data_IF_721482366277
#
_entry.id   IF_721482366277
#
_cell.length_a   1.000
_cell.length_b   1.000
_cell.length_c   1.000
_cell.angle_alpha   90.00
_cell.angle_beta   90.00
_cell.angle_gamma   90.00
#
_symmetry.space_group_name_H-M   'P 1'
#
loop_
_entity.id
_entity.type
_entity.pdbx_description
1 polymer ?
#
# COMPACT_ATOMS: atom_id res chain seq x y z
N UNK A 1 -19.98 13.73 -13.49
CA UNK A 1 -18.70 13.62 -14.27
C UNK A 1 -18.02 12.10 -13.67
N UNK A 2 -17.86 11.35 -15.29
CA UNK A 2 -17.37 10.31 -14.68
C UNK A 2 -16.19 9.86 -13.98
N UNK A 3 -15.83 9.33 -12.65
CA UNK A 3 -15.09 9.32 -12.21
C UNK A 3 -14.28 7.57 -12.37
N UNK A 4 -12.99 7.94 -12.77
CA UNK A 4 -12.28 7.05 -13.30
C UNK A 4 -11.64 6.42 -11.88
N UNK A 5 -11.97 5.00 -11.67
CA UNK A 5 -11.60 3.95 -10.77
C UNK A 5 -10.34 3.45 -11.31
N UNK A 6 -9.46 3.42 -10.22
CA UNK A 6 -8.02 2.82 -10.46
C UNK A 6 -8.19 1.21 -9.44
N UNK A 7 -7.47 0.38 -9.86
CA UNK A 7 -7.51 -0.88 -9.03
C UNK A 7 -5.81 -1.13 -9.00
N UNK A 8 -5.16 -1.91 -7.32
CA UNK A 8 -4.14 -2.21 -7.18
C UNK A 8 -3.79 -3.18 -8.31
N UNK A 9 -2.07 -3.48 -8.46
CA UNK A 9 -2.21 -4.85 -9.37
C UNK A 9 -2.34 -5.94 -8.67
N UNK A 10 -1.96 -6.06 -7.60
CA UNK A 10 -2.34 -7.02 -6.08
C UNK A 10 -3.48 -7.38 -5.45
N UNK A 11 -3.28 -8.82 -5.18
CA UNK A 11 -3.97 -8.74 -3.76
C UNK A 11 -3.63 -8.43 -2.42
N UNK A 12 -4.19 -7.72 -1.44
CA UNK A 12 -3.61 -7.92 -0.24
C UNK A 12 -3.97 -8.93 0.86
N UNK A 13 -3.64 -9.35 1.35
CA UNK A 13 -4.00 -10.24 2.44
C UNK A 13 -4.17 -9.67 4.02
N UNK A 14 -5.43 -8.74 3.95
CA UNK A 14 -5.92 -7.95 5.21
C UNK A 14 -6.78 -8.85 6.68
N UNK A 15 -6.23 -8.64 7.34
CA UNK A 15 -6.61 -8.65 8.38
C UNK A 15 -8.60 -8.35 8.46
N UNK A 16 -9.58 -9.40 8.39
CA UNK A 16 -10.87 -9.10 8.45
C UNK A 16 -11.38 -8.44 9.24
N UNK A 17 -11.12 -7.48 10.49
CA UNK A 17 -11.80 -6.92 11.48
C UNK A 17 -10.95 -5.49 10.69
N UNK A 18 -10.00 -5.11 9.98
CA UNK A 18 -9.84 -3.75 9.14
C UNK A 18 -11.23 -3.66 8.34
N UNK A 19 -11.36 -4.78 7.80
CA UNK A 19 -12.23 -4.45 6.34
C UNK A 19 -13.97 -4.48 7.46
N UNK A 20 -14.42 -5.00 8.16
CA UNK A 20 -15.95 -5.05 8.91
C UNK A 20 -16.04 -3.80 9.39
N UNK A 21 -14.69 -3.01 9.73
CA UNK A 21 -14.52 -2.03 10.50
C UNK A 21 -14.98 -0.74 9.06
N UNK A 22 -15.34 -0.83 8.26
CA UNK A 22 -15.33 -0.09 7.10
C UNK A 22 -17.03 0.54 6.79
N UNK A 23 -17.19 1.18 6.41
CA UNK A 23 -18.71 2.13 6.00
C UNK A 23 -18.73 1.36 4.63
N UNK A 24 -19.83 1.06 3.96
CA UNK A 24 -20.28 0.81 2.69
C UNK A 24 -20.41 1.59 1.68
N UNK A 25 -19.72 1.61 0.48
CA UNK A 25 -19.83 2.34 -0.32
C UNK A 25 -20.90 3.11 -1.01
N UNK A 26 -20.94 4.59 -1.35
CA UNK A 26 -22.46 5.09 -1.95
C UNK A 26 -22.61 4.10 -3.34
N UNK A 27 -23.88 3.71 -3.36
CA UNK A 27 -24.17 3.23 -4.73
C UNK A 27 -23.49 3.74 -6.24
N UNK A 28 -23.02 4.89 -6.16
CA UNK A 28 -22.36 6.05 -7.01
C UNK A 28 -21.11 4.48 -7.77
N UNK A 29 -20.60 4.08 -6.88
CA UNK A 29 -18.90 3.45 -7.06
C UNK A 29 -20.06 1.86 -7.15
N UNK A 30 -19.44 1.36 -8.42
CA UNK A 30 -19.85 0.04 -8.75
C UNK A 30 -18.35 -0.46 -9.47
N UNK A 31 -17.62 -1.40 -8.95
CA UNK A 31 -16.32 -1.85 -9.11
C UNK A 31 -16.33 -3.10 -8.68
N UNK A 32 -15.67 -4.23 -9.44
CA UNK A 32 -15.18 -5.48 -9.26
C UNK A 32 -16.23 -6.29 -8.91
N UNK A 33 -16.51 -7.96 -8.56
CA UNK A 33 -17.31 -9.11 -8.68
C UNK A 33 -17.62 -9.01 -7.02
N UNK A 34 -19.26 -9.89 -7.09
CA UNK A 34 -19.51 -9.82 -5.85
C UNK A 34 -19.14 -10.72 -4.74
N UNK A 35 -17.65 -11.60 -5.46
CA UNK A 35 -17.54 -12.98 -4.75
C UNK A 35 -15.74 -11.95 -4.34
N UNK A 36 -15.54 -11.00 -5.06
CA UNK A 36 -14.12 -10.85 -4.57
C UNK A 36 -14.42 -8.98 -3.20
N UNK A 37 -13.44 -9.14 -2.26
CA UNK A 37 -13.85 -8.27 -0.98
C UNK A 37 -12.53 -7.14 -1.31
N UNK A 38 -13.16 -6.20 -1.62
CA UNK A 38 -12.75 -5.09 -2.25
C UNK A 38 -13.06 -3.31 -1.65
N UNK A 39 -11.86 -2.71 -1.23
CA UNK A 39 -11.73 -1.25 -0.73
C UNK A 39 -11.43 0.03 -1.41
N UNK A 40 -12.52 0.67 -1.70
CA UNK A 40 -12.42 2.21 -1.86
C UNK A 40 -11.36 3.03 -1.15
N UNK A 41 -10.45 3.58 -2.07
CA UNK A 41 -9.97 4.92 -0.94
C UNK A 41 -9.84 6.02 -2.17
N UNK A 42 -10.23 7.20 -1.68
CA UNK A 42 -10.53 8.56 -2.36
C UNK A 42 -9.57 9.73 -1.61
N UNK A 43 -9.59 10.68 -2.45
CA UNK A 43 -9.04 12.21 -1.61
C UNK A 43 -9.89 12.53 -0.66
N UNK A 44 -9.55 12.73 0.46
CA UNK A 44 -10.02 12.98 1.43
C UNK A 44 -11.47 12.78 2.11
N UNK A 45 -11.72 11.36 1.84
CA UNK A 45 -12.82 10.80 2.47
C UNK A 45 -12.52 9.40 2.69
N UNK A 46 -13.12 8.78 3.84
CA UNK A 46 -13.08 7.66 4.27
C UNK A 46 -12.95 6.82 3.20
N UNK A 47 -12.69 5.80 3.67
CA UNK A 47 -12.37 4.55 2.98
C UNK A 47 -13.71 3.73 3.18
N UNK A 48 -14.12 3.02 2.13
CA UNK A 48 -15.33 2.57 2.45
C UNK A 48 -15.47 1.03 1.18
N UNK A 49 -16.24 -0.01 1.60
CA UNK A 49 -16.33 -1.36 1.29
C UNK A 49 -16.58 -1.25 -0.25
N UNK A 50 -16.49 -1.45 -1.56
CA UNK A 50 -17.32 -1.74 -2.58
C UNK A 50 -18.11 -2.99 -2.29
N UNK A 51 -17.50 -4.20 -1.80
CA UNK A 51 -18.42 -4.97 -2.03
C UNK A 51 -17.73 -6.36 -1.30
N UNK A 52 -18.11 -7.55 -0.80
CA UNK A 52 -17.43 -8.40 0.21
C UNK A 52 -17.68 -8.69 1.66
N UNK A 53 -18.74 -7.80 1.76
CA UNK A 53 -19.50 -7.74 3.46
C UNK A 53 -19.65 -8.55 3.74
N UNK A 54 -20.23 -9.75 3.28
CA UNK A 54 -21.21 -10.73 4.17
C UNK A 54 -19.58 -11.83 3.98
N UNK A 55 -18.60 -11.93 3.24
CA UNK A 55 -17.21 -12.59 2.84
C UNK A 55 -16.33 -12.27 4.24
N UNK A 56 -16.12 -10.78 4.59
CA UNK A 56 -15.60 -10.76 5.67
C UNK A 56 -16.44 -10.54 6.98
N UNK A 57 -17.41 -10.88 7.18
CA UNK A 57 -17.95 -11.15 7.93
C UNK A 57 -17.62 -12.44 8.49
N UNK A 58 -17.80 -13.31 7.56
CA UNK A 58 -17.73 -14.71 7.55
C UNK A 58 -16.36 -15.27 8.11
N UNK A 59 -15.28 -14.30 7.55
CA UNK A 59 -13.87 -14.61 7.89
C UNK A 59 -13.88 -14.00 9.19
N UNK A 60 -14.03 -12.92 9.55
CA UNK A 60 -13.80 -12.47 10.89
C UNK A 60 -14.76 -13.18 11.98
N UNK A 61 -16.01 -14.09 11.52
CA UNK A 61 -16.51 -15.13 12.57
C UNK A 61 -15.83 -16.51 12.82
N UNK A 62 -15.19 -16.79 11.60
CA UNK A 62 -14.38 -17.78 11.20
C UNK A 62 -13.04 -17.16 12.17
N UNK A 63 -12.37 -16.43 12.50
CA UNK A 63 -11.51 -15.62 13.38
C UNK A 63 -10.16 -16.15 11.85
N UNK A 64 -10.25 -15.94 10.81
CA UNK A 64 -9.41 -16.23 9.98
C UNK A 64 -8.50 -15.10 9.69
N UNK A 65 -6.75 -15.23 9.80
CA UNK A 65 -5.71 -14.39 10.56
C UNK A 65 -6.45 -13.08 9.26
N UNK A 66 -6.32 -13.67 7.61
CA UNK A 66 -6.05 -12.42 6.77
C UNK A 66 -7.45 -13.42 5.36
N UNK A 67 -7.36 -12.33 4.84
CA UNK A 67 -8.17 -12.74 3.72
C UNK A 67 -7.47 -11.47 2.32
N UNK A 68 -7.98 -12.34 0.84
CA UNK A 68 -7.56 -11.20 0.07
C UNK A 68 -8.23 -10.49 0.23
N UNK A 69 -8.16 -8.96 -0.49
CA UNK A 69 -8.90 -7.78 -0.59
C UNK A 69 -7.93 -6.92 -1.72
N UNK A 70 -8.92 -6.33 -2.94
CA UNK A 70 -8.53 -5.78 -3.69
C UNK A 70 -8.66 -4.07 -3.45
N UNK A 71 -7.58 -3.73 -3.66
CA UNK A 71 -7.68 -2.13 -3.54
C UNK A 71 -7.98 -1.13 -4.98
N UNK A 72 -9.58 -0.51 -4.64
CA UNK A 72 -9.71 0.33 -5.89
C UNK A 72 -9.08 1.82 -4.96
N UNK A 73 -9.62 2.73 -6.08
CA UNK A 73 -8.92 4.25 -5.95
C UNK A 73 -9.19 5.01 -7.12
N UNK A 74 -9.65 6.20 -6.19
CA UNK A 74 -10.34 7.06 -7.25
C UNK A 74 -9.03 7.96 -7.77
N UNK A 75 -9.04 7.85 -9.66
CA UNK A 75 -7.41 8.33 -9.94
C UNK A 75 -8.21 9.80 -10.21
N UNK A 76 -7.03 10.41 -9.60
CA UNK A 76 -7.32 12.09 -9.54
C UNK A 76 -5.78 12.63 -11.03
N UNK A 77 -5.08 11.83 -11.40
CA UNK A 77 -4.69 12.06 -12.89
C UNK A 77 -5.65 11.78 -13.90
N UNK A 78 -5.87 13.29 -14.17
CA UNK A 78 -6.81 13.01 -15.70
C UNK A 78 -6.45 12.11 -16.78
N UNK A 79 -7.25 11.83 -17.55
CA UNK A 79 -6.42 10.81 -19.01
C UNK A 79 -5.47 11.63 -20.27
N UNK A 80 -5.47 12.89 -20.02
CA UNK A 80 -4.81 13.85 -20.81
C UNK A 80 -3.30 13.92 -20.04
N UNK A 81 -3.15 13.56 -18.71
CA UNK A 81 -2.20 14.05 -17.81
C UNK A 81 -1.20 13.15 -17.70
N UNK A 82 -0.89 12.12 -18.54
CA UNK A 82 -0.50 10.88 -18.31
C UNK A 82 1.02 11.34 -18.00
N UNK A 83 1.56 11.78 -18.20
CA UNK A 83 2.91 12.40 -17.92
C UNK A 83 3.14 12.17 -16.65
N UNK A 84 2.16 13.30 -16.04
CA UNK A 84 2.37 12.96 -14.51
C UNK A 84 2.21 11.50 -14.02
N UNK A 85 1.80 10.54 -14.20
CA UNK A 85 2.20 9.29 -14.02
C UNK A 85 3.62 8.89 -13.84
N UNK A 86 4.13 9.04 -14.83
CA UNK A 86 5.83 9.06 -15.31
C UNK A 86 7.00 9.88 -14.19
N UNK A 87 6.56 11.28 -13.80
CA UNK A 87 7.46 12.73 -13.61
C UNK A 87 6.91 12.41 -12.16
N UNK A 88 8.26 11.66 -11.33
CA UNK A 88 7.72 11.68 -9.83
C UNK A 88 7.45 13.39 -9.05
N UNK A 89 8.20 14.21 -9.62
CA UNK A 89 7.53 15.56 -8.82
C UNK A 89 5.88 15.84 -9.24
N UNK A 90 5.66 15.78 -10.96
CA UNK A 90 4.43 15.85 -11.30
C UNK A 90 3.21 15.36 -10.20
N UNK A 91 3.76 13.85 -9.94
CA UNK A 91 2.63 12.78 -9.51
C UNK A 91 2.85 13.20 -8.11
N UNK A 92 3.68 14.12 -7.24
CA UNK A 92 3.24 14.04 -5.92
C UNK A 92 2.40 15.11 -5.79
N UNK A 93 2.02 15.94 -6.21
CA UNK A 93 1.13 17.24 -6.48
C UNK A 93 -0.28 16.43 -6.54
N UNK A 94 -0.64 15.01 -6.68
CA UNK A 94 -1.74 14.24 -6.65
C UNK A 94 -2.01 13.28 -5.75
N UNK A 95 -0.45 12.84 -5.07
CA UNK A 95 -0.90 11.74 -4.25
C UNK A 95 -1.63 12.02 -3.31
N UNK A 96 -2.60 10.88 -2.63
CA UNK A 96 -3.19 11.02 -1.24
C UNK A 96 -2.84 9.62 -0.79
N UNK A 97 -3.47 9.39 0.55
CA UNK A 97 -3.20 8.54 1.27
C UNK A 97 -4.43 7.90 1.60
N UNK A 98 -5.02 6.38 1.52
CA UNK A 98 -5.98 6.11 2.45
C UNK A 98 -6.36 6.12 4.00
N UNK A 99 -7.39 6.79 4.20
CA UNK A 99 -8.12 7.46 5.68
C UNK A 99 -7.63 6.05 7.03
N UNK A 100 -7.54 5.10 6.45
CA UNK A 100 -7.31 4.29 7.79
C UNK A 100 -5.27 3.71 7.37
N UNK A 101 -5.05 3.24 8.44
CA UNK A 101 -4.16 1.57 8.33
C UNK A 101 -4.62 0.87 8.18
N UNK A 102 -4.08 -0.70 7.38
CA UNK A 102 -4.82 -1.93 7.55
C UNK A 102 -3.28 -2.50 7.89
N UNK A 103 -3.84 -4.27 8.57
CA UNK A 103 -3.01 -4.93 8.87
C UNK A 103 -3.09 -6.08 8.51
N UNK A 104 -1.67 -6.73 8.16
CA UNK A 104 -1.44 -8.18 7.20
C UNK A 104 -0.15 -8.21 7.41
N UNK A 105 0.02 -9.67 7.46
CA UNK A 105 1.55 -10.02 7.12
C UNK A 105 2.24 -9.84 6.06
N UNK A 106 3.48 -9.47 7.47
CA UNK A 106 4.81 -9.54 6.47
C UNK A 106 5.07 -10.57 5.24
N UNK A 107 5.07 -11.66 5.61
CA UNK A 107 5.43 -12.73 4.79
C UNK A 107 5.00 -12.82 3.90
N UNK A 108 3.14 -12.81 3.59
CA UNK A 108 2.40 -12.10 2.49
C UNK A 108 2.92 -11.28 2.09
N UNK A 109 3.12 -9.68 2.10
CA UNK A 109 3.42 -9.04 1.41
C UNK A 109 4.42 -9.00 0.96
N UNK A 110 5.66 -9.60 1.02
CA UNK A 110 6.85 -9.97 0.55
C UNK A 110 6.54 -11.03 -0.34
N UNK A 111 5.96 -12.05 -0.55
CA UNK A 111 5.49 -12.73 -1.74
C UNK A 111 5.07 -12.16 -2.55
N UNK A 112 4.16 -10.80 -2.79
CA UNK A 112 4.00 -9.90 -3.59
C UNK A 112 5.14 -9.36 -4.92
N UNK A 113 6.41 -9.55 -3.81
CA UNK A 113 7.62 -8.49 -4.74
C UNK A 113 7.39 -7.01 -5.28
N UNK A 114 6.70 -6.89 -4.30
CA UNK A 114 6.39 -4.94 -4.39
C UNK A 114 7.43 -4.47 -3.82
N UNK A 115 8.77 -4.78 -3.27
CA UNK A 115 9.34 -3.88 -2.29
C UNK A 115 10.54 -3.41 -3.54
N UNK A 116 11.24 -2.34 -3.52
CA UNK A 116 12.25 -2.00 -4.06
C UNK A 116 13.77 -2.25 -4.21
N UNK A 117 13.88 -2.53 -2.99
CA UNK A 117 15.35 -3.01 -2.23
C UNK A 117 15.66 -2.83 -0.39
N UNK A 118 16.02 -3.90 0.00
CA UNK A 118 16.41 -4.63 0.99
C UNK A 118 17.13 -3.42 1.90
N UNK A 119 17.16 -3.00 3.31
CA UNK A 119 17.59 -2.18 3.67
C UNK A 119 17.76 -2.85 5.23
N UNK A 120 19.05 -2.91 5.37
CA UNK A 120 19.61 -4.03 6.61
C UNK A 120 20.18 -3.09 7.63
N UNK A 121 20.78 -3.50 8.56
CA UNK A 121 21.94 -2.32 9.31
C UNK A 121 23.51 -2.19 8.91
N UNK A 122 23.97 -3.14 7.48
CA UNK A 122 24.87 -2.24 6.84
C UNK A 122 24.44 -1.24 5.65
N UNK A 123 23.35 -1.29 5.21
CA UNK A 123 22.98 -0.38 4.12
C UNK A 123 22.17 0.66 4.07
N UNK A 124 21.58 0.68 5.18
CA UNK A 124 20.18 1.72 5.81
C UNK A 124 20.93 2.77 5.94
N UNK A 125 20.40 3.71 5.57
CA UNK A 125 20.78 5.20 5.29
C UNK A 125 21.95 5.99 4.68
N UNK A 126 22.15 4.46 3.97
CA UNK A 126 22.94 5.17 2.55
C UNK A 126 22.75 5.69 1.45
N UNK A 127 22.55 7.17 1.95
CA UNK A 127 21.73 7.99 1.03
C UNK A 127 22.69 8.67 0.34
N UNK A 128 22.61 8.97 -1.28
CA UNK A 128 23.43 9.94 -2.04
C UNK A 128 24.13 11.05 -1.70
N UNK A 129 25.25 11.58 -2.29
CA UNK A 129 25.90 12.46 -1.91
C UNK A 129 25.47 13.59 -1.34
N UNK A 130 24.13 14.11 -1.66
CA UNK A 130 23.34 15.14 -1.15
C UNK A 130 22.74 15.59 0.12
N UNK A 131 22.55 14.31 0.46
CA UNK A 131 21.92 14.35 2.50
C UNK A 131 22.91 13.06 3.02
N UNK A 132 24.23 13.21 2.90
CA UNK A 132 25.24 12.15 3.37
C UNK A 132 24.94 12.65 5.17
N UNK A 133 24.90 11.57 5.72
CA UNK A 133 24.88 11.85 7.61
C UNK A 133 26.35 10.85 7.79
N UNK A 134 26.58 11.30 8.97
CA UNK A 134 27.68 10.36 9.61
C UNK A 134 27.48 8.90 9.77
N UNK A 135 28.18 8.20 9.60
CA UNK A 135 28.19 6.97 10.12
C UNK A 135 27.84 6.38 11.45
N UNK A 136 27.84 7.21 12.52
CA UNK A 136 27.64 7.17 13.86
C UNK A 136 26.09 7.25 13.62
N UNK A 137 25.84 9.21 13.04
CA UNK A 137 24.52 9.11 13.01
C UNK A 137 23.29 8.08 12.14
N UNK A 138 23.82 7.36 11.60
CA UNK A 138 23.01 6.13 10.99
C UNK A 138 22.81 4.58 11.22
N UNK A 139 24.15 4.94 12.26
CA UNK A 139 23.71 3.30 12.91
C UNK A 139 22.72 3.92 14.30
N UNK A 140 23.30 4.94 15.07
CA UNK A 140 22.03 5.61 15.53
C UNK A 140 20.82 5.69 14.83
N UNK A 141 20.64 6.58 14.15
CA UNK A 141 19.02 6.30 13.39
C UNK A 141 18.54 4.85 13.16
N UNK A 142 19.45 3.96 12.79
CA UNK A 142 18.91 2.61 12.72
C UNK A 142 18.47 1.91 14.41
N UNK A 143 19.37 1.84 14.98
CA UNK A 143 19.14 1.70 16.57
C UNK A 143 18.57 1.77 17.25
N UNK A 144 17.62 3.43 16.77
CA UNK A 144 16.53 4.24 17.43
C UNK A 144 15.14 3.46 16.65
N UNK A 145 14.99 3.11 15.49
CA UNK A 145 13.91 2.48 14.39
C UNK A 145 13.76 0.85 15.39
N UNK A 146 15.23 0.30 15.79
CA UNK A 146 14.86 -1.12 15.67
C UNK A 146 14.71 -1.16 17.31
N UNK A 147 15.02 -0.38 18.66
CA UNK A 147 14.77 -0.01 19.84
C UNK A 147 13.20 0.17 19.67
N UNK A 148 12.44 1.18 18.93
CA UNK A 148 11.07 1.11 18.75
C UNK A 148 10.43 -0.18 18.47
N UNK A 149 10.42 -0.78 17.62
CA UNK A 149 10.75 -1.85 17.10
C UNK A 149 10.64 -3.13 17.58
N UNK A 150 11.46 -3.62 18.48
CA UNK A 150 11.51 -4.52 19.45
C UNK A 150 10.36 -4.50 20.55
N UNK A 151 9.46 -3.31 20.84
CA UNK A 151 8.45 -3.29 21.69
C UNK A 151 7.29 -3.62 21.03
N UNK A 152 7.50 -4.17 19.57
CA UNK A 152 6.14 -4.23 18.87
C UNK A 152 5.87 -3.55 17.70
N UNK A 153 4.99 -3.83 16.27
CA UNK A 153 5.33 -2.98 15.33
C UNK A 153 4.40 -1.71 15.58
N UNK A 154 4.71 -0.59 15.56
CA UNK A 154 4.30 0.83 15.47
C UNK A 154 2.74 0.81 14.13
N UNK A 155 1.44 0.92 14.46
CA UNK A 155 0.58 0.71 13.85
C UNK A 155 0.39 2.29 13.42
N UNK A 156 0.48 3.65 14.34
CA UNK A 156 1.22 4.95 13.84
C UNK A 156 1.86 5.39 12.70
N UNK A 157 2.94 4.39 12.41
CA UNK A 157 4.05 4.92 11.29
C UNK A 157 4.05 3.03 10.02
N UNK A 158 2.69 3.36 9.56
CA UNK A 158 2.61 2.33 8.59
C UNK A 158 3.68 2.20 7.84
N UNK A 159 3.46 1.14 7.09
CA UNK A 159 4.59 0.77 5.74
C UNK A 159 3.83 1.53 4.57
N UNK A 160 3.97 2.60 3.81
CA UNK A 160 3.39 2.85 2.47
C UNK A 160 3.72 2.56 1.26
N UNK A 161 2.37 1.71 1.05
CA UNK A 161 2.30 0.99 -0.62
C UNK A 161 1.43 1.85 -1.32
N UNK A 162 2.42 2.13 -2.28
CA UNK A 162 1.70 3.13 -3.81
C UNK A 162 1.34 2.21 -5.08
N UNK A 163 -0.03 2.32 -4.84
CA UNK A 163 -0.66 1.30 -5.84
C UNK A 163 -0.18 2.27 -7.31
N UNK A 164 -0.35 1.35 -8.28
CA UNK A 164 -0.03 1.51 -9.86
C UNK A 164 1.54 2.21 -9.67
N UNK A 165 2.17 2.50 -9.01
CA UNK A 165 3.60 3.00 -8.81
C UNK A 165 4.65 3.02 -10.06
N UNK A 166 4.45 1.86 -10.46
CA UNK A 166 5.64 1.60 -11.58
C UNK A 166 4.83 1.74 -12.75
N UNK A 167 5.62 2.26 -13.84
CA UNK A 167 4.79 2.81 -14.60
C UNK A 167 3.33 2.65 -15.29
N UNK A 168 2.78 3.47 -13.70
CA UNK A 168 1.45 3.64 -13.71
C UNK A 168 0.64 2.11 -13.63
N UNK A 169 1.36 1.19 -13.25
CA UNK A 169 0.62 -0.30 -13.70
C UNK A 169 0.86 -1.35 -12.48
N UNK A 170 2.35 -1.16 -11.54
CA UNK A 170 2.09 -2.24 -10.73
C UNK A 170 2.70 -1.42 -9.27
N UNK A 171 2.28 -2.27 -8.43
CA UNK A 171 2.17 -1.68 -6.70
C UNK A 171 3.30 -1.76 -6.09
N UNK A 172 3.62 -0.95 -5.20
CA UNK A 172 5.26 -0.83 -4.58
C UNK A 172 5.19 -0.05 -3.51
N UNK A 173 6.66 -0.51 -2.93
CA UNK A 173 6.36 0.40 -1.49
C UNK A 173 7.09 1.75 -1.51
N UNK A 174 6.52 2.43 -1.23
CA UNK A 174 6.57 3.74 -1.08
C UNK A 174 7.71 4.46 -0.19
N UNK A 175 7.33 4.33 1.34
CA UNK A 175 7.71 4.27 2.43
C UNK A 175 7.60 3.28 3.34
N UNK A 176 8.81 3.05 3.92
CA UNK A 176 9.02 2.14 5.27
C UNK A 176 10.09 0.75 4.77
N UNK A 177 10.82 1.53 3.41
CA UNK A 177 11.73 -0.08 3.55
C UNK A 177 12.37 -0.60 5.00
N UNK A 178 13.11 0.32 5.94
CA UNK A 178 13.91 0.41 7.05
C UNK A 178 13.29 -0.68 7.99
N UNK A 179 11.57 0.06 8.31
CA UNK A 179 10.75 -0.91 9.05
C UNK A 179 10.60 -2.26 8.61
N UNK A 180 10.66 -2.49 7.29
CA UNK A 180 10.71 -3.96 6.62
C UNK A 180 11.58 -4.83 7.21
N UNK A 181 12.89 -4.29 6.63
CA UNK A 181 13.89 -4.92 6.84
C UNK A 181 13.98 -5.38 8.42
N UNK A 182 14.13 -4.31 9.50
CA UNK A 182 14.17 -5.03 10.62
C UNK A 182 12.77 -5.86 11.03
N UNK A 183 11.82 -5.57 10.76
CA UNK A 183 10.77 -6.98 11.10
C UNK A 183 11.11 -8.14 10.37
N UNK A 184 11.90 -8.39 9.30
CA UNK A 184 11.83 -9.49 8.65
C UNK A 184 13.51 -9.70 9.74
N UNK A 185 14.06 -9.13 10.11
CA UNK A 185 15.55 -9.82 11.37
C UNK A 185 14.95 -9.78 12.74
N UNK A 186 13.89 -9.16 13.08
CA UNK A 186 13.19 -9.68 14.35
C UNK A 186 11.99 -10.26 14.23
N UNK A 187 11.54 -11.23 13.32
CA UNK A 187 10.57 -12.12 12.78
C UNK A 187 9.05 -11.70 13.33
N UNK A 188 9.08 -9.91 12.74
CA UNK A 188 7.99 -9.48 13.58
C UNK A 188 6.93 -9.25 11.98
N UNK A 189 6.05 -10.60 12.40
CA UNK A 189 4.85 -10.68 11.04
C UNK A 189 3.47 -9.73 11.05
N UNK A 190 3.57 -9.31 12.00
CA UNK A 190 2.04 -8.26 11.76
C UNK A 190 2.76 -7.10 11.55
N UNK A 191 1.79 -6.80 10.68
CA UNK A 191 2.55 -4.83 10.35
C UNK A 191 1.14 -4.22 10.01
N UNK A 192 1.15 -2.74 10.09
CA UNK A 192 0.34 -2.02 9.60
C UNK A 192 1.00 -1.39 8.06
N UNK A 193 -0.14 -1.13 7.00
CA UNK A 193 0.03 -0.83 5.90
C UNK A 193 -1.12 0.45 5.48
N UNK A 194 -0.59 1.36 4.88
CA UNK A 194 -0.97 2.54 4.40
C UNK A 194 -1.09 2.48 2.85
N UNK A 195 -2.18 2.45 2.11
CA UNK A 195 -2.27 2.49 0.54
C UNK A 195 -2.83 4.12 0.29
N UNK A 196 -1.31 4.21 -1.23
CA UNK A 196 -0.98 5.59 -1.45
C UNK A 196 -1.74 5.05 -3.13
N UNK A 197 -2.60 6.57 -3.67
CA UNK A 197 -2.93 6.74 -4.72
C UNK A 197 -2.60 8.11 -5.66
N UNK A 198 -2.58 8.55 -6.61
CA UNK A 198 -2.50 9.81 -7.34
C UNK A 198 -3.27 9.18 -8.74
N UNK A 199 -2.87 7.90 -9.85
CA UNK A 199 -3.17 8.12 -10.88
C UNK A 199 -2.77 6.80 -11.70
N UNK A 200 -3.48 6.43 -12.14
CA UNK A 200 -3.26 4.82 -12.91
C UNK A 200 -3.09 5.27 -14.56
N UNK A 201 -2.63 4.27 -15.73
CA UNK A 201 -3.03 4.07 -16.95
C UNK A 201 -4.32 3.58 -17.80
N UNK A 202 -4.85 3.80 -18.72
CA UNK A 202 -6.09 3.07 -19.34
C UNK A 202 -5.45 1.78 -18.94
N UNK A 203 -6.58 0.89 -19.00
CA UNK A 203 -6.68 -0.32 -18.62
C UNK A 203 -5.96 -1.20 -19.43
N UNK A 204 -6.24 -0.72 -20.93
CA UNK A 204 -5.88 -1.48 -22.11
C UNK A 204 -4.03 -1.54 -22.05
N UNK A 205 -3.50 -0.53 -21.57
CA UNK A 205 -2.06 -0.24 -21.16
C UNK A 205 -1.19 -1.10 -20.02
N UNK A 206 -2.50 -0.78 -18.74
CA UNK A 206 -2.43 -1.56 -17.81
C UNK A 206 -1.73 -3.47 -18.24
N UNK A 207 -2.74 -4.00 -19.12
CA UNK A 207 -2.63 -5.59 -19.52
C UNK A 207 -1.31 -5.48 -20.04
N UNK A 208 -0.99 -5.06 -21.17
CA UNK A 208 0.21 -4.98 -21.80
C UNK A 208 1.67 -4.58 -20.82
N UNK A 209 1.48 -4.12 -20.16
CA UNK A 209 2.62 -3.21 -19.30
C UNK A 209 2.75 -4.55 -17.91
N UNK A 210 1.66 -5.11 -17.14
CA UNK A 210 2.11 -5.80 -16.50
C UNK A 210 2.31 -7.44 -16.49
N UNK A 211 2.94 -7.44 -18.40
CA UNK A 211 3.60 -8.82 -18.10
C UNK A 211 5.01 -8.09 -18.17
N UNK A 212 5.35 -7.51 -17.72
CA UNK A 212 6.47 -6.55 -17.93
C UNK A 212 7.22 -6.85 -16.34
N UNK A 213 5.98 -7.54 -15.32
CA UNK A 213 6.69 -7.26 -14.18
C UNK A 213 6.69 -8.70 -13.64
#
# INVERSE_FOLDING_TARGET
MSTSLGCSSELYYIDPQDIIALDDAPASFSAGTDEEVSVLIRPGAADCLLNGRITAEQAAMHKMAYIPVRIFFQSVIPLWNLPAIFIKPLRQNYKFASSRSYHMSLAKLRELKIERGFRNAENAYKISKRWHISDEQRIAKYNQLLNSLKKGYDDNYPINIMLCRRMGVKDCVDDGHHRIGICVEYNIDRIAVCFRAAGRLPRWLQKLLLRFF
#
